data_IF_367836105340
#
_entry.id   IF_367836105340
#
_cell.length_a   1.000
_cell.length_b   1.000
_cell.length_c   1.000
_cell.angle_alpha   90.00
_cell.angle_beta   90.00
_cell.angle_gamma   90.00
#
_symmetry.space_group_name_H-M   'P 1'
#
loop_
_entity.id
_entity.type
_entity.pdbx_description
1 polymer ?
#
# COMPACT_ATOMS: atom_id res chain seq x y z
N UNK A 1 -17.64 -30.02 55.45
CA UNK A 1 -17.66 -30.11 54.02
C UNK A 1 -18.18 -28.86 53.24
N UNK A 2 -19.11 -28.06 54.30
CA UNK A 2 -18.70 -26.79 53.36
C UNK A 2 -17.02 -26.16 52.88
N UNK A 3 -16.40 -25.77 53.58
CA UNK A 3 -14.93 -25.21 53.00
C UNK A 3 -14.68 -25.95 51.66
N UNK A 4 -14.60 -27.05 51.28
CA UNK A 4 -14.17 -27.93 50.48
C UNK A 4 -14.90 -27.86 49.11
N UNK A 5 -16.45 -27.34 49.24
CA UNK A 5 -17.17 -26.93 48.10
C UNK A 5 -16.52 -25.17 47.62
N UNK A 6 -16.05 -23.81 48.37
CA UNK A 6 -15.83 -23.00 48.10
C UNK A 6 -14.12 -23.06 47.00
N UNK A 7 -13.50 -23.60 47.90
CA UNK A 7 -11.94 -23.65 47.34
C UNK A 7 -12.01 -24.63 45.78
N UNK A 8 -13.12 -25.78 45.40
CA UNK A 8 -13.26 -25.89 44.47
C UNK A 8 -13.87 -25.34 43.23
N UNK A 9 -14.63 -23.81 43.45
CA UNK A 9 -14.72 -22.76 42.95
C UNK A 9 -14.14 -22.06 42.42
N UNK A 10 -12.99 -21.91 43.66
CA UNK A 10 -11.80 -20.52 43.45
C UNK A 10 -11.09 -20.86 42.38
N UNK A 11 -11.03 -22.89 42.15
CA UNK A 11 -9.73 -23.19 41.34
C UNK A 11 -10.51 -23.19 39.95
N UNK A 12 -11.70 -23.85 39.65
CA UNK A 12 -12.33 -23.54 38.63
C UNK A 12 -12.81 -22.04 37.68
N UNK A 13 -12.87 -20.63 38.67
CA UNK A 13 -12.91 -19.27 38.46
C UNK A 13 -11.44 -18.86 37.52
N UNK A 14 -10.10 -19.30 38.20
CA UNK A 14 -8.69 -19.41 37.89
C UNK A 14 -8.77 -19.91 36.38
N UNK A 15 -9.23 -20.59 36.48
CA UNK A 15 -8.79 -21.45 35.12
C UNK A 15 -9.55 -20.89 33.36
N UNK A 16 -10.41 -19.84 33.69
CA UNK A 16 -10.88 -18.89 32.61
C UNK A 16 -10.03 -17.57 32.36
N UNK A 17 -8.80 -17.54 32.60
CA UNK A 17 -7.73 -16.66 32.33
C UNK A 17 -8.06 -16.45 30.43
N UNK A 18 -7.95 -15.47 29.82
CA UNK A 18 -7.60 -15.17 28.65
C UNK A 18 -7.14 -16.25 27.48
N UNK A 19 -7.66 -17.60 26.84
CA UNK A 19 -6.98 -18.34 26.60
C UNK A 19 -6.09 -18.38 25.45
N UNK A 20 -5.03 -18.94 25.27
CA UNK A 20 -3.88 -18.84 24.06
C UNK A 20 -4.94 -18.54 22.53
N UNK A 21 -5.21 -17.26 22.44
CA UNK A 21 -6.04 -16.85 20.95
C UNK A 21 -5.29 -17.81 19.66
N UNK A 22 -5.75 -18.69 19.61
CA UNK A 22 -5.53 -19.36 18.00
C UNK A 22 -6.17 -18.50 16.87
N UNK A 23 -5.60 -17.24 16.57
CA UNK A 23 -5.99 -16.35 15.82
C UNK A 23 -4.84 -16.78 14.75
N UNK A 24 -4.69 -17.79 13.71
CA UNK A 24 -3.81 -17.26 12.77
C UNK A 24 -4.04 -16.20 12.07
N UNK A 25 -2.82 -14.83 12.51
CA UNK A 25 -2.83 -13.97 11.38
C UNK A 25 -2.56 -14.00 10.37
N UNK A 26 -3.14 -13.82 9.15
CA UNK A 26 -2.55 -13.69 7.94
C UNK A 26 -1.39 -13.16 7.72
N UNK A 27 -0.50 -13.61 7.30
CA UNK A 27 0.95 -13.11 7.24
C UNK A 27 0.95 -11.98 6.29
N UNK A 28 1.38 -11.21 5.83
CA UNK A 28 1.70 -10.32 4.89
C UNK A 28 1.46 -10.86 3.71
N UNK A 29 0.49 -9.58 2.83
CA UNK A 29 1.13 -10.77 1.36
C UNK A 29 2.60 -10.29 0.90
N UNK A 30 3.01 -11.43 0.09
CA UNK A 30 4.00 -11.21 -0.35
C UNK A 30 4.11 -10.34 -1.37
N UNK A 31 4.67 -9.61 -1.84
CA UNK A 31 4.44 -9.12 -2.97
C UNK A 31 5.93 -9.37 -3.38
N UNK A 32 5.71 -9.78 -5.46
CA UNK A 32 6.90 -10.40 -5.75
C UNK A 32 7.30 -9.18 -6.60
N UNK A 33 8.45 -8.68 -7.25
CA UNK A 33 9.35 -7.63 -7.86
C UNK A 33 8.93 -8.97 -9.47
N UNK A 34 8.58 -7.42 -10.06
CA UNK A 34 8.34 -7.27 -11.74
C UNK A 34 9.95 -8.05 -11.81
N UNK A 35 9.74 -8.43 -13.23
CA UNK A 35 10.92 -8.51 -13.85
C UNK A 35 11.17 -8.19 -15.19
N UNK A 36 12.30 -7.64 -15.83
CA UNK A 36 12.29 -6.99 -16.93
C UNK A 36 11.50 -6.97 -17.70
N UNK A 37 11.15 -6.30 -18.51
CA UNK A 37 9.94 -6.18 -20.03
C UNK A 37 8.41 -7.10 -19.17
N UNK A 38 8.18 -7.57 -18.08
CA UNK A 38 7.18 -7.99 -17.44
C UNK A 38 5.90 -7.14 -17.08
N UNK A 39 4.81 -7.20 -17.97
CA UNK A 39 3.65 -6.58 -17.48
C UNK A 39 2.35 -7.11 -16.69
N UNK A 40 1.78 -6.41 -15.69
CA UNK A 40 0.49 -6.89 -15.13
C UNK A 40 -0.64 -6.22 -15.34
N UNK A 41 -1.79 -6.77 -15.69
CA UNK A 41 -1.67 -8.03 -16.41
C UNK A 41 -1.09 -8.46 -17.43
N UNK A 42 -1.34 -9.28 -17.88
CA UNK A 42 -0.29 -9.89 -18.88
C UNK A 42 -0.75 -9.89 -20.34
N UNK A 43 -1.69 -8.63 -20.62
CA UNK A 43 -2.42 -8.03 -21.44
C UNK A 43 -2.28 -7.07 -22.24
N UNK A 44 -1.93 -6.42 -23.42
CA UNK A 44 -1.62 -4.94 -23.87
C UNK A 44 -2.62 -4.12 -22.67
N UNK A 45 -1.97 -3.18 -22.87
CA UNK A 45 -2.44 -1.59 -22.07
C UNK A 45 -3.49 -1.22 -22.30
N UNK A 46 -3.46 -1.26 -24.16
CA UNK A 46 -4.71 -0.58 -24.48
C UNK A 46 -6.11 -1.76 -24.51
N UNK A 47 -5.57 -2.60 -23.87
CA UNK A 47 -6.89 -3.83 -23.12
C UNK A 47 -8.22 -3.22 -22.94
N UNK A 48 -9.24 -3.41 -23.12
CA UNK A 48 -10.48 -3.06 -21.96
C UNK A 48 -10.22 -3.86 -20.48
N UNK A 49 -9.31 -4.38 -20.55
CA UNK A 49 -9.07 -5.54 -19.00
C UNK A 49 -7.91 -4.56 -18.36
N UNK A 50 -7.43 -3.66 -19.09
CA UNK A 50 -6.09 -3.03 -18.35
C UNK A 50 -6.33 -1.41 -18.18
N UNK A 51 -5.50 -0.85 -19.02
CA UNK A 51 -6.09 0.69 -19.05
C UNK A 51 -7.21 1.04 -20.26
N UNK A 52 -7.67 0.52 -20.92
CA UNK A 52 -8.25 0.93 -22.00
C UNK A 52 -7.76 1.49 -23.20
N UNK A 53 -8.88 1.27 -24.12
CA UNK A 53 -8.12 2.68 -25.25
C UNK A 53 -7.55 3.82 -25.42
N UNK A 54 -7.12 4.17 -26.26
CA UNK A 54 -6.46 5.55 -25.87
C UNK A 54 -7.00 6.87 -26.39
N UNK A 55 -7.44 7.72 -25.59
CA UNK A 55 -8.73 9.01 -25.91
C UNK A 55 -8.12 9.73 -27.33
N UNK A 56 -6.81 10.14 -27.22
CA UNK A 56 -6.32 10.74 -28.07
C UNK A 56 -4.91 11.47 -27.57
N UNK A 57 -4.16 12.23 -27.96
CA UNK A 57 -3.14 13.28 -27.24
C UNK A 57 -3.75 14.22 -26.58
N UNK A 58 -3.73 14.71 -25.85
CA UNK A 58 -4.04 16.05 -25.31
C UNK A 58 -3.25 17.59 -25.66
N UNK A 59 -3.57 18.21 -25.73
CA UNK A 59 -2.64 19.43 -25.77
C UNK A 59 -3.10 20.69 -24.77
N UNK A 60 -2.29 21.70 -24.73
CA UNK A 60 -2.65 22.64 -23.85
C UNK A 60 -3.55 23.58 -24.49
N UNK A 61 -3.85 23.26 -25.41
CA UNK A 61 -5.03 24.39 -26.28
C UNK A 61 -6.45 23.38 -26.10
N UNK A 62 -6.09 22.13 -26.20
CA UNK A 62 -7.67 21.57 -25.58
C UNK A 62 -8.83 21.19 -24.81
N UNK A 63 -9.91 21.09 -24.84
CA UNK A 63 -10.95 21.15 -23.51
C UNK A 63 -10.54 20.51 -22.58
N UNK A 64 -10.12 19.12 -22.75
CA UNK A 64 -9.60 18.32 -22.01
C UNK A 64 -8.69 18.07 -21.35
N UNK A 65 -7.77 19.09 -21.31
CA UNK A 65 -6.51 19.76 -20.71
C UNK A 65 -6.83 20.32 -19.71
N UNK A 66 -8.29 20.65 -19.15
CA UNK A 66 -9.19 21.14 -17.68
C UNK A 66 -9.26 20.40 -16.79
N UNK A 67 -8.99 19.05 -17.55
CA UNK A 67 -9.44 17.84 -16.72
C UNK A 67 -8.49 17.47 -16.16
N UNK A 68 -6.79 18.03 -16.37
CA UNK A 68 -5.76 17.45 -15.50
C UNK A 68 -5.53 18.78 -14.86
N UNK A 69 -5.06 17.78 -13.75
CA UNK A 69 -4.89 18.49 -12.58
C UNK A 69 -3.11 18.18 -12.09
N UNK A 70 -2.97 19.58 -11.50
CA UNK A 70 -1.30 19.29 -10.97
C UNK A 70 -1.13 18.29 -10.01
N UNK A 71 -0.44 17.99 -9.82
CA UNK A 71 0.31 17.56 -8.76
C UNK A 71 1.48 17.99 -7.70
N UNK A 72 1.27 18.57 -6.49
CA UNK A 72 2.12 19.17 -6.12
C UNK A 72 2.64 18.56 -4.24
N UNK A 73 2.38 16.97 -4.43
CA UNK A 73 3.14 16.32 -3.38
C UNK A 73 4.57 16.32 -3.24
N UNK A 74 5.36 17.07 -1.68
CA UNK A 74 6.37 17.37 -1.48
C UNK A 74 7.54 15.62 -1.64
N UNK A 75 6.01 14.47 -1.01
CA UNK A 75 7.16 13.67 -1.44
C UNK A 75 7.46 13.02 -2.58
N UNK A 76 7.38 13.46 -3.56
CA UNK A 76 7.59 12.86 -4.63
C UNK A 76 8.54 14.23 -5.61
N UNK A 77 9.53 13.23 -6.27
CA UNK A 77 10.77 14.29 -6.72
C UNK A 77 10.52 13.99 -8.41
N UNK A 78 10.26 15.00 -9.01
CA UNK A 78 9.52 15.41 -10.32
C UNK A 78 10.57 15.91 -11.16
N UNK A 79 10.78 15.05 -12.72
CA UNK A 79 12.10 15.12 -12.99
C UNK A 79 12.60 16.69 -13.56
N UNK A 80 11.15 17.06 -14.00
CA UNK A 80 10.55 18.42 -15.47
C UNK A 80 11.82 18.28 -16.14
N UNK A 81 12.80 17.69 -16.63
CA UNK A 81 14.06 18.39 -17.58
C UNK A 81 13.25 19.30 -18.65
N UNK A 82 12.27 19.73 -18.76
CA UNK A 82 12.18 20.72 -19.75
C UNK A 82 11.67 21.92 -19.36
N UNK A 83 11.32 22.01 -18.22
CA UNK A 83 10.78 23.11 -16.90
C UNK A 83 9.55 23.47 -17.35
N UNK A 84 8.93 23.10 -17.78
CA UNK A 84 7.47 23.57 -17.99
C UNK A 84 5.85 22.80 -17.20
N UNK A 85 6.45 22.24 -16.20
CA UNK A 85 5.71 21.51 -15.22
C UNK A 85 5.24 20.55 -15.83
N UNK A 86 4.92 20.17 -17.01
CA UNK A 86 4.37 19.09 -17.94
C UNK A 86 4.22 17.42 -17.02
N UNK A 87 5.25 16.96 -16.43
CA UNK A 87 5.15 15.73 -15.82
C UNK A 87 4.23 15.90 -14.24
N UNK A 88 4.24 17.26 -13.96
CA UNK A 88 3.00 17.43 -12.53
C UNK A 88 1.50 17.42 -12.92
N UNK A 89 0.91 17.52 -14.29
CA UNK A 89 -0.23 17.20 -14.83
C UNK A 89 -0.70 15.93 -14.97
N UNK A 90 -1.82 15.65 -14.41
CA UNK A 90 -1.88 14.01 -14.31
C UNK A 90 -3.74 14.63 -14.18
N UNK A 91 -4.50 13.28 -14.83
CA UNK A 91 -5.89 12.89 -15.13
C UNK A 91 -5.85 12.66 -12.88
N UNK A 92 -7.31 12.58 -12.52
CA UNK A 92 -7.69 12.82 -10.98
C UNK A 92 -7.62 11.27 -10.77
N UNK A 93 -7.67 10.13 -11.81
CA UNK A 93 -7.12 8.77 -11.21
C UNK A 93 -5.91 8.89 -11.23
N UNK A 94 -4.72 9.23 -11.79
CA UNK A 94 -3.89 8.51 -12.18
C UNK A 94 -2.93 9.38 -10.67
N UNK A 95 -3.38 10.75 -10.28
CA UNK A 95 -3.38 11.34 -9.07
C UNK A 95 -3.34 10.84 -7.67
N UNK A 96 -4.85 9.81 -7.75
CA UNK A 96 -4.97 8.54 -6.70
C UNK A 96 -4.20 7.72 -6.57
N UNK A 97 -3.64 7.11 -7.55
CA UNK A 97 -3.22 5.85 -7.90
C UNK A 97 -1.22 6.46 -6.89
N UNK A 98 -1.00 7.38 -7.76
CA UNK A 98 0.57 8.33 -7.34
C UNK A 98 0.12 8.12 -6.37
N UNK A 99 -0.14 8.64 -5.32
CA UNK A 99 -0.69 9.33 -3.89
C UNK A 99 -0.45 7.70 -3.06
N UNK A 100 -1.62 7.11 -3.73
CA UNK A 100 -1.09 5.49 -2.82
C UNK A 100 0.23 4.75 -3.21
N UNK A 101 0.66 4.94 -4.23
CA UNK A 101 2.41 4.07 -4.39
C UNK A 101 3.21 4.85 -3.88
N UNK A 102 3.25 6.39 -3.63
CA UNK A 102 4.18 7.32 -2.53
C UNK A 102 4.10 6.88 -1.09
N UNK A 103 2.85 6.99 -0.94
CA UNK A 103 2.42 6.13 0.44
C UNK A 103 3.45 4.87 0.71
N UNK A 104 3.17 3.54 -0.19
CA UNK A 104 3.56 2.41 -0.23
C UNK A 104 4.68 2.55 -0.06
N UNK A 105 5.60 3.45 -1.27
CA UNK A 105 7.22 3.23 -1.25
C UNK A 105 7.64 3.90 0.28
N UNK A 106 7.07 4.90 0.83
CA UNK A 106 7.67 5.08 2.20
C UNK A 106 7.65 4.16 3.02
N UNK A 107 6.25 3.78 3.16
CA UNK A 107 6.08 2.32 4.57
C UNK A 107 7.07 1.60 4.09
N UNK A 108 7.29 0.98 3.07
CA UNK A 108 7.81 -0.29 2.65
C UNK A 108 9.75 0.90 2.91
N UNK A 109 10.18 1.60 2.90
CA UNK A 109 11.33 1.97 3.37
C UNK A 109 11.49 1.80 5.17
N UNK A 110 10.30 2.39 5.09
CA UNK A 110 10.10 2.47 7.05
C UNK A 110 9.84 0.97 7.54
N UNK A 111 9.56 0.25 6.70
CA UNK A 111 9.23 -1.48 7.34
C UNK A 111 10.66 -1.99 7.30
N UNK A 112 11.35 -1.78 6.23
CA UNK A 112 12.38 -2.56 6.25
C UNK A 112 13.61 -2.00 7.29
N UNK A 113 13.39 -0.73 7.57
CA UNK A 113 14.37 -0.57 8.60
C UNK A 113 14.00 -0.73 10.23
N UNK A 114 12.62 -0.77 10.38
CA UNK A 114 12.21 -1.28 11.46
C UNK A 114 11.87 -2.53 11.47
N UNK A 115 12.44 -3.43 10.46
CA UNK A 115 12.80 -4.85 10.60
C UNK A 115 14.35 -4.81 10.76
N UNK A 116 15.04 -4.06 10.20
CA UNK A 116 16.13 -4.01 10.18
C UNK A 116 16.59 -3.99 11.62
N UNK A 117 16.26 -2.84 12.27
CA UNK A 117 16.46 -2.27 13.75
C UNK A 117 16.02 -3.24 14.99
N UNK A 118 15.04 -4.47 14.69
CA UNK A 118 14.15 -5.35 15.03
C UNK A 118 14.99 -6.23 15.14
N UNK A 119 15.87 -6.47 13.85
CA UNK A 119 16.92 -7.92 13.81
C UNK A 119 17.95 -7.61 14.89
N UNK A 120 18.89 -5.91 14.72
CA UNK A 120 19.67 -5.99 15.60
C UNK A 120 19.95 -5.39 17.01
N UNK A 121 18.58 -5.77 17.08
CA UNK A 121 18.10 -5.95 18.73
C UNK A 121 17.86 -7.09 19.72
N UNK A 122 18.05 -8.09 18.59
CA UNK A 122 18.11 -9.27 18.73
C UNK A 122 19.18 -10.50 19.08
N UNK A 123 20.59 -9.62 18.16
CA UNK A 123 21.74 -9.98 19.11
C UNK A 123 22.25 -9.76 19.57
#
# INVERSE_FOLDING_TARGET
MRLTLVLLWLGAAAACGPGRGFTRRHGPRRITPLVFNQHDPNINENSKSASGPPEGRITRNDEKFKDLVPNYNPDIDFKDEEGTGADRLMTQRGLALMARQTSAVLTNKHTFAINMLRISSKI
#
